data_IF_712336440749
#
_entry.id   IF_712336440749
#
_cell.length_a   1.000
_cell.length_b   1.000
_cell.length_c   1.000
_cell.angle_alpha   90.00
_cell.angle_beta   90.00
_cell.angle_gamma   90.00
#
_symmetry.space_group_name_H-M   'P 1'
#
loop_
_entity.id
_entity.type
_entity.pdbx_description
1 polymer ?
#
# COMPACT_ATOMS: atom_id res chain seq x y z
N UNK A 1 -16.16 -16.56 -4.96
CA UNK A 1 -14.93 -16.68 -3.58
C UNK A 1 -14.84 -15.55 -3.51
N UNK A 2 -14.70 -14.52 -2.10
CA UNK A 2 -14.09 -13.59 -1.50
C UNK A 2 -12.54 -13.83 -1.33
N UNK A 3 -11.54 -12.54 -2.38
CA UNK A 3 -10.70 -12.47 -2.29
C UNK A 3 -9.91 -11.77 -1.31
N UNK A 4 -9.44 -11.96 -0.63
CA UNK A 4 -8.33 -11.61 0.14
C UNK A 4 -7.12 -11.20 -0.20
N UNK A 5 -6.63 -9.68 0.45
CA UNK A 5 -5.47 -9.11 -0.04
C UNK A 5 -4.54 -8.81 1.29
N UNK A 6 -3.76 -8.95 1.90
CA UNK A 6 -2.87 -8.38 3.15
C UNK A 6 -1.78 -7.42 3.09
N UNK A 7 -2.15 -6.50 3.28
CA UNK A 7 -1.81 -4.82 3.36
C UNK A 7 -0.74 -4.32 4.33
N UNK A 8 0.37 -4.58 4.12
CA UNK A 8 1.35 -4.28 5.06
C UNK A 8 1.85 -2.69 4.77
N UNK A 9 1.63 -1.59 5.92
CA UNK A 9 2.02 -0.11 5.81
C UNK A 9 2.91 0.15 6.94
N UNK A 10 4.45 1.03 6.88
CA UNK A 10 5.30 1.17 7.51
C UNK A 10 4.72 3.15 7.61
N UNK A 11 4.46 3.61 9.32
CA UNK A 11 4.55 4.87 9.73
C UNK A 11 6.13 5.22 9.28
N UNK A 12 6.33 6.68 9.04
CA UNK A 12 6.85 7.44 8.68
C UNK A 12 8.39 7.49 9.76
N UNK A 13 9.50 7.06 9.70
CA UNK A 13 10.70 7.10 10.39
C UNK A 13 11.28 8.55 10.88
N UNK A 14 10.76 9.66 10.81
CA UNK A 14 11.13 10.66 10.81
C UNK A 14 12.39 11.34 12.76
N UNK A 15 11.55 10.16 13.52
CA UNK A 15 12.36 10.34 14.79
C UNK A 15 13.69 9.58 14.70
N UNK A 16 13.76 8.90 14.09
CA UNK A 16 15.00 8.03 13.81
C UNK A 16 16.42 8.85 13.32
N UNK A 17 16.46 9.88 12.69
CA UNK A 17 17.46 10.57 11.99
C UNK A 17 17.87 11.91 13.61
N UNK A 18 17.02 11.85 14.34
CA UNK A 18 17.19 12.58 15.08
C UNK A 18 17.21 12.11 16.51
N UNK A 19 17.49 10.79 16.99
CA UNK A 19 17.83 9.85 18.24
C UNK A 19 16.84 9.73 18.82
N UNK A 20 15.53 9.96 18.47
CA UNK A 20 14.43 10.10 19.15
C UNK A 20 13.86 8.41 18.95
N UNK A 21 14.06 8.06 20.55
CA UNK A 21 13.17 6.28 20.60
C UNK A 21 11.61 6.20 20.37
N UNK A 22 11.78 4.87 19.83
CA UNK A 22 9.98 4.51 18.86
C UNK A 22 8.87 4.53 19.74
N UNK A 23 9.59 4.94 20.90
CA UNK A 23 8.22 4.66 21.82
C UNK A 23 7.71 6.25 22.17
N UNK A 24 8.43 6.96 21.67
CA UNK A 24 8.31 8.62 21.60
C UNK A 24 7.16 8.92 21.64
N UNK A 25 6.42 10.05 21.61
CA UNK A 25 5.16 11.13 21.63
C UNK A 25 5.20 10.96 20.00
N UNK A 26 7.16 11.62 19.51
CA UNK A 26 6.59 12.20 18.16
C UNK A 26 6.61 10.10 17.05
N UNK A 27 6.88 9.43 17.65
CA UNK A 27 6.29 8.23 17.59
C UNK A 27 5.14 7.78 17.17
N UNK A 28 4.51 8.07 18.27
CA UNK A 28 3.15 8.14 18.23
C UNK A 28 2.63 8.75 17.55
N UNK A 29 2.90 10.16 17.37
CA UNK A 29 2.46 11.33 16.10
C UNK A 29 2.63 10.88 14.76
N UNK A 30 3.42 10.32 14.45
CA UNK A 30 3.98 9.53 12.97
C UNK A 30 2.69 7.84 13.20
N UNK A 31 2.62 7.23 13.83
CA UNK A 31 1.98 6.25 14.32
C UNK A 31 -0.05 6.68 13.51
N UNK A 32 -0.24 7.55 14.12
CA UNK A 32 -1.24 8.27 14.25
C UNK A 32 -1.35 8.93 13.44
N UNK A 33 -0.76 9.85 12.20
CA UNK A 33 -0.06 10.32 10.74
C UNK A 33 -0.90 8.84 9.69
N UNK A 34 -0.15 7.88 10.11
CA UNK A 34 -0.39 6.44 9.14
C UNK A 34 -1.68 5.71 9.88
N UNK A 35 -2.50 5.78 10.77
CA UNK A 35 -3.27 5.63 11.09
C UNK A 35 -4.61 7.03 10.53
N UNK A 36 -4.61 8.12 10.22
CA UNK A 36 -5.86 8.90 9.98
C UNK A 36 -5.53 8.80 8.28
N UNK A 37 -3.96 8.24 7.47
CA UNK A 37 -4.09 8.39 6.19
C UNK A 37 -4.74 6.84 5.85
N UNK A 38 -4.80 6.09 6.42
CA UNK A 38 -5.32 4.50 5.95
C UNK A 38 -6.86 4.50 6.12
N UNK A 39 -7.40 5.19 7.51
CA UNK A 39 -8.89 5.49 7.49
C UNK A 39 -9.19 6.62 6.64
N UNK A 40 -8.78 7.70 5.96
CA UNK A 40 -9.59 8.30 5.01
C UNK A 40 -9.04 7.27 3.55
N UNK A 41 -8.77 6.55 3.58
CA UNK A 41 -8.79 5.74 2.41
C UNK A 41 -9.19 4.23 2.10
N UNK A 42 -9.23 3.84 3.16
CA UNK A 42 -10.00 2.95 3.53
C UNK A 42 -11.27 2.46 4.24
N UNK A 43 -11.80 3.51 5.36
CA UNK A 43 -13.43 3.87 6.01
C UNK A 43 -14.30 4.02 5.05
N UNK A 44 -14.92 2.89 4.82
CA UNK A 44 -16.75 3.40 4.50
C UNK A 44 -16.42 2.95 2.85
N UNK A 45 -15.06 2.10 2.15
CA UNK A 45 -15.76 2.39 0.79
C UNK A 45 -16.55 0.91 0.66
N UNK A 46 -16.80 1.23 -0.82
CA UNK A 46 -18.37 0.03 -1.05
C UNK A 46 -17.80 -1.12 -1.66
N UNK A 47 -15.95 -1.30 -2.67
CA UNK A 47 -15.71 -2.20 -2.87
C UNK A 47 -14.74 -3.03 -2.47
N UNK A 48 -13.89 -2.37 -1.55
CA UNK A 48 -12.99 -3.05 -0.30
C UNK A 48 -13.49 -2.77 1.30
N UNK A 49 -13.52 -3.98 1.84
CA UNK A 49 -13.81 -3.83 3.48
C UNK A 49 -12.49 -4.05 4.00
N UNK A 50 -11.95 -2.98 4.96
CA UNK A 50 -11.40 -3.98 5.82
C UNK A 50 -11.81 -4.86 6.89
N UNK A 51 -10.95 -6.39 6.56
CA UNK A 51 -11.52 -6.96 7.78
C UNK A 51 -10.70 -7.22 8.43
N UNK A 52 -9.29 -6.78 9.14
CA UNK A 52 -8.96 -6.53 10.36
C UNK A 52 -7.91 -5.68 10.19
N UNK A 53 -7.93 -4.74 11.13
CA UNK A 53 -7.05 -3.15 11.02
C UNK A 53 -5.59 -3.21 11.62
N UNK A 54 -5.71 -4.37 12.49
CA UNK A 54 -4.59 -5.21 13.01
C UNK A 54 -3.84 -3.81 14.09
N UNK A 55 -2.76 -3.57 14.37
CA UNK A 55 -2.57 -2.43 15.29
C UNK A 55 -2.92 -0.97 14.83
N UNK A 56 -3.34 -0.81 13.60
CA UNK A 56 -3.45 0.28 13.14
C UNK A 56 -4.36 1.65 14.25
N UNK A 57 -5.11 0.89 14.86
CA UNK A 57 -5.50 1.88 16.07
C UNK A 57 -5.58 1.47 17.25
N UNK A 58 -3.91 1.26 17.11
CA UNK A 58 -3.56 1.43 19.02
C UNK A 58 -3.08 2.69 19.14
N UNK A 59 -3.13 2.80 20.80
CA UNK A 59 -2.46 3.51 21.67
C UNK A 59 -1.23 3.82 21.62
N UNK A 60 -0.79 2.58 21.24
CA UNK A 60 0.93 2.77 21.34
C UNK A 60 1.76 2.75 19.49
N UNK A 61 2.82 2.99 19.45
CA UNK A 61 3.53 3.58 18.51
C UNK A 61 3.77 2.04 17.47
N UNK A 62 3.94 2.05 16.91
CA UNK A 62 4.08 0.50 16.11
C UNK A 62 4.74 1.07 14.50
N UNK A 63 6.17 0.63 14.44
CA UNK A 63 6.63 1.30 12.50
C UNK A 63 5.94 0.56 11.84
N UNK A 64 5.07 -0.84 11.77
CA UNK A 64 4.69 -1.53 10.80
C UNK A 64 3.15 -1.70 11.38
N UNK A 65 2.38 -1.85 10.72
CA UNK A 65 0.93 -2.58 10.50
C UNK A 65 0.43 -3.88 9.41
N UNK A 66 -0.71 -4.35 10.07
CA UNK A 66 -1.03 -5.24 9.04
C UNK A 66 -2.34 -5.16 9.03
N UNK A 67 -3.01 -4.76 7.50
CA UNK A 67 -4.53 -4.79 7.32
C UNK A 67 -4.93 -6.17 6.25
N UNK A 68 -6.16 -6.80 6.97
CA UNK A 68 -6.51 -8.05 5.96
C UNK A 68 -7.82 -7.35 5.11
N UNK A 69 -7.45 -7.18 3.61
CA UNK A 69 -8.73 -6.28 2.83
C UNK A 69 -9.14 -7.41 2.19
N UNK A 70 -11.19 -7.34 1.88
CA UNK A 70 -11.75 -8.45 1.94
C UNK A 70 -12.48 -7.41 0.12
N UNK A 71 -12.07 -8.23 -0.71
CA UNK A 71 -12.41 -7.90 -2.34
C UNK A 71 -14.11 -7.80 -2.35
N UNK A 72 -14.89 -7.14 -1.96
CA UNK A 72 -16.45 -7.30 -1.85
C UNK A 72 -16.95 -7.29 -3.26
N UNK A 73 -16.74 -6.49 -4.15
CA UNK A 73 -17.15 -5.98 -5.95
C UNK A 73 -15.48 -5.72 -6.44
N UNK A 74 -15.85 -5.74 -7.65
CA UNK A 74 -15.01 -4.82 -8.25
C UNK A 74 -14.83 -3.45 -8.43
N UNK A 75 -13.81 -3.26 -7.99
CA UNK A 75 -13.30 -1.64 -8.12
C UNK A 75 -13.41 -1.08 -8.84
N UNK A 76 -14.37 0.10 -9.60
CA UNK A 76 -14.26 0.58 -10.92
C UNK A 76 -13.14 1.75 -11.12
N UNK A 77 -11.42 1.09 -11.58
CA UNK A 77 -10.24 2.14 -11.66
C UNK A 77 -10.78 2.46 -13.12
N UNK A 78 -10.73 3.68 -12.91
CA UNK A 78 -10.74 4.55 -14.54
C UNK A 78 -9.30 4.82 -14.63
N UNK A 79 -8.47 4.33 -16.06
CA UNK A 79 -7.64 4.05 -15.65
C UNK A 79 -6.66 5.23 -16.53
N UNK A 80 -7.22 6.88 -16.34
CA UNK A 80 -6.73 7.90 -17.27
C UNK A 80 -5.61 8.56 -16.79
N UNK A 81 -4.67 8.08 -15.88
CA UNK A 81 -3.56 8.64 -15.34
C UNK A 81 -2.44 8.37 -14.85
N UNK A 82 -1.88 7.21 -14.94
CA UNK A 82 -0.87 6.47 -14.42
C UNK A 82 -0.17 5.42 -15.72
N UNK A 83 0.89 5.79 -16.08
CA UNK A 83 1.56 4.67 -16.86
C UNK A 83 2.25 3.56 -15.85
N UNK A 84 2.54 3.66 -15.00
CA UNK A 84 3.28 2.41 -13.89
C UNK A 84 2.15 1.56 -13.68
N UNK A 85 0.65 2.22 -13.39
CA UNK A 85 -0.32 1.04 -13.06
C UNK A 85 -0.69 0.57 -13.81
N UNK A 86 -0.76 1.29 -15.09
CA UNK A 86 -1.16 0.49 -16.65
C UNK A 86 -0.25 -0.65 -16.67
N UNK A 87 1.44 -0.79 -16.64
CA UNK A 87 2.27 -2.03 -16.51
C UNK A 87 2.18 -2.48 -15.41
N UNK A 88 2.18 -2.24 -14.25
CA UNK A 88 2.11 -3.02 -13.11
C UNK A 88 0.35 -4.36 -13.57
N UNK A 89 -0.51 -3.83 -14.15
CA UNK A 89 -1.71 -4.26 -14.21
C UNK A 89 -1.26 -5.59 -15.85
N UNK A 90 -0.41 -5.13 -16.33
CA UNK A 90 0.41 -5.88 -17.44
C UNK A 90 0.58 -7.24 -16.95
N UNK A 91 1.90 -6.85 -16.11
CA UNK A 91 2.61 -7.89 -15.11
C UNK A 91 1.78 -8.85 -14.52
N UNK A 92 0.60 -8.11 -13.44
CA UNK A 92 -0.12 -8.87 -12.62
C UNK A 92 -0.96 -10.23 -13.73
N UNK A 93 -1.46 -9.86 -15.05
CA UNK A 93 -2.25 -10.38 -15.87
C UNK A 93 -1.63 -11.32 -16.70
N UNK A 94 -0.41 -11.59 -17.03
CA UNK A 94 1.04 -12.20 -17.68
C UNK A 94 0.95 -13.42 -16.60
N UNK A 95 1.08 -13.10 -14.89
CA UNK A 95 0.94 -14.14 -14.16
C UNK A 95 -0.83 -14.77 -14.33
N UNK A 96 -1.56 -14.61 -14.80
CA UNK A 96 -3.04 -14.86 -14.10
C UNK A 96 -3.70 -14.71 -12.81
N UNK A 97 -3.51 -13.36 -12.53
CA UNK A 97 -4.07 -13.18 -11.38
C UNK A 97 -5.43 -12.13 -11.48
N UNK A 98 -6.09 -12.47 -11.17
CA UNK A 98 -7.36 -12.12 -11.21
C UNK A 98 -7.91 -10.43 -11.40
N UNK A 99 -8.21 -10.80 -13.00
CA UNK A 99 -8.77 -9.40 -12.92
C UNK A 99 -9.43 -8.08 -11.57
N UNK A 100 -9.90 -8.89 -10.68
CA UNK A 100 -10.58 -8.37 -9.40
C UNK A 100 -9.41 -7.75 -8.37
N UNK A 101 -8.53 -8.53 -7.81
CA UNK A 101 -7.26 -8.37 -7.63
C UNK A 101 -6.58 -7.36 -8.01
N UNK A 102 -6.24 -7.30 -9.22
CA UNK A 102 -5.37 -6.64 -10.17
C UNK A 102 -5.88 -5.19 -9.88
N UNK A 103 -7.09 -5.03 -10.20
CA UNK A 103 -7.86 -3.46 -10.15
C UNK A 103 -7.65 -3.32 -8.87
N UNK A 104 -8.01 -3.87 -8.09
CA UNK A 104 -8.12 -3.68 -6.19
C UNK A 104 -6.48 -2.88 -6.09
N UNK A 105 -5.57 -3.88 -6.44
CA UNK A 105 -3.80 -4.00 -6.05
C UNK A 105 -3.60 -2.11 -7.15
N UNK A 106 -4.18 -2.16 -8.13
CA UNK A 106 -4.11 -0.93 -8.69
C UNK A 106 -4.42 0.33 -8.02
N UNK A 107 -5.75 0.21 -7.10
CA UNK A 107 -6.58 1.19 -6.70
C UNK A 107 -6.01 1.30 -5.76
N UNK A 108 -5.24 0.55 -4.77
CA UNK A 108 -4.91 0.92 -3.31
C UNK A 108 -3.52 1.28 -3.45
N UNK A 109 -2.43 1.40 -4.53
CA UNK A 109 -1.56 1.77 -5.00
C UNK A 109 -2.02 3.43 -5.30
N UNK A 110 -2.98 3.55 -5.83
CA UNK A 110 -3.02 4.86 -6.54
C UNK A 110 -3.71 5.85 -5.45
N UNK A 111 -4.28 5.52 -4.24
CA UNK A 111 -4.71 5.62 -3.06
C UNK A 111 -3.80 6.01 -2.05
N UNK A 112 -2.92 5.25 -1.97
CA UNK A 112 -1.67 5.55 -0.83
C UNK A 112 -0.30 6.09 -1.95
N UNK A 113 -0.01 6.12 -2.57
CA UNK A 113 0.69 7.00 -3.52
C UNK A 113 1.13 8.40 -2.63
N UNK A 114 -0.32 9.25 -3.00
CA UNK A 114 -0.36 10.54 -2.66
C UNK A 114 0.33 10.65 -0.68
N UNK A 115 -0.16 10.06 -0.07
CA UNK A 115 -0.28 9.24 1.04
C UNK A 115 1.04 9.52 1.10
N UNK A 116 2.38 8.55 0.59
CA UNK A 116 3.37 8.86 0.28
C UNK A 116 4.34 10.20 -0.02
N UNK A 117 3.58 10.90 -0.49
CA UNK A 117 3.75 12.05 -1.17
C UNK A 117 3.78 13.23 -0.25
N UNK A 118 2.41 13.28 0.77
CA UNK A 118 2.32 14.29 1.58
C UNK A 118 3.25 13.80 3.20
N UNK A 119 3.74 12.52 2.97
CA UNK A 119 4.75 12.26 4.07
C UNK A 119 3.71 11.67 5.40
N UNK A 120 2.36 11.12 4.43
CA UNK A 120 1.92 10.75 5.83
C UNK A 120 1.94 9.14 6.21
N UNK A 121 2.70 8.59 5.35
CA UNK A 121 3.13 7.04 5.72
C UNK A 121 4.90 6.73 4.74
N UNK A 122 5.50 5.70 5.34
CA UNK A 122 6.63 5.84 4.66
C UNK A 122 6.58 5.09 3.13
N UNK A 123 6.08 3.44 3.26
CA UNK A 123 6.30 2.37 1.85
C UNK A 123 5.28 1.51 2.45
N UNK A 124 4.43 0.97 1.55
CA UNK A 124 3.56 -0.25 2.00
C UNK A 124 4.04 -1.76 0.76
N UNK A 125 3.45 -1.90 1.41
CA UNK A 125 3.67 -3.97 0.52
C UNK A 125 2.18 -4.21 0.62
N UNK A 126 1.77 -5.13 -0.52
CA UNK A 126 0.53 -6.16 -0.87
C UNK A 126 0.53 -7.15 -0.90
N UNK A 127 0.27 -8.18 0.03
CA UNK A 127 0.66 -9.63 -0.35
C UNK A 127 -0.93 -10.06 -1.20
N UNK A 128 -0.48 -10.93 -2.24
CA UNK A 128 -1.30 -11.35 -2.79
C UNK A 128 -2.28 -12.92 -2.58
N UNK A 129 -3.07 -13.56 -2.87
CA UNK A 129 -3.84 -14.85 -1.90
C UNK A 129 -2.47 -15.87 -2.48
N UNK A 130 -1.81 -15.80 -3.92
CA UNK A 130 -0.93 -16.88 -4.73
C UNK A 130 0.65 -16.54 -3.73
N UNK A 131 0.77 -15.68 -2.80
CA UNK A 131 2.27 -15.75 -2.17
C UNK A 131 2.84 -14.41 -2.86
N UNK A 132 2.16 -13.75 -3.92
CA UNK A 132 2.97 -12.83 -4.78
C UNK A 132 3.08 -11.54 -3.85
N UNK A 133 4.22 -10.98 -3.82
CA UNK A 133 4.17 -9.72 -3.08
C UNK A 133 4.72 -8.33 -3.99
N UNK A 134 4.06 -7.31 -3.84
CA UNK A 134 3.90 -6.46 -4.55
C UNK A 134 4.29 -4.89 -3.47
N UNK A 135 5.59 -4.41 -3.49
CA UNK A 135 6.70 -3.55 -2.71
C UNK A 135 6.11 -2.03 -3.46
N UNK A 136 5.62 -1.03 -2.56
CA UNK A 136 5.62 0.23 -3.12
C UNK A 136 6.53 1.18 -2.30
N UNK A 137 8.09 1.63 -2.27
CA UNK A 137 8.99 2.31 -1.97
C UNK A 137 8.54 3.77 -1.87
N UNK A 138 9.39 5.13 -0.73
CA UNK A 138 8.73 5.95 -1.02
C UNK A 138 9.60 6.91 -2.27
N UNK A 139 8.74 8.05 -2.08
CA UNK A 139 8.41 9.04 -3.59
C UNK A 139 10.38 9.29 -3.36
N UNK A 140 10.66 9.65 -2.36
CA UNK A 140 12.21 10.59 -2.67
C UNK A 140 13.04 9.91 -3.55
N UNK A 141 13.77 10.36 -4.32
CA UNK A 141 14.98 10.62 -5.06
C UNK A 141 14.86 9.12 -6.07
N UNK A 142 13.59 8.30 -6.69
CA UNK A 142 13.01 7.24 -7.56
C UNK A 142 11.89 6.84 -7.28
N UNK A 143 10.90 6.62 -7.86
CA UNK A 143 9.92 6.38 -7.42
C UNK A 143 9.81 5.10 -7.96
N UNK A 144 9.44 3.59 -7.18
CA UNK A 144 9.43 2.57 -7.53
C UNK A 144 8.18 1.36 -7.17
N UNK A 145 7.84 0.56 -7.69
CA UNK A 145 6.89 -0.38 -7.46
C UNK A 145 7.76 -1.73 -7.83
N UNK A 146 8.07 -2.92 -7.04
CA UNK A 146 8.57 -4.16 -6.90
C UNK A 146 7.44 -5.28 -7.10
N UNK A 147 7.42 -6.10 -7.40
CA UNK A 147 6.60 -7.07 -7.40
C UNK A 147 7.83 -8.34 -7.37
N UNK A 148 7.38 -9.20 -6.19
CA UNK A 148 8.43 -10.64 -5.67
C UNK A 148 7.15 -11.52 -6.52
N UNK A 149 7.45 -11.87 -7.41
CA UNK A 149 5.95 -13.19 -7.78
C UNK A 149 6.55 -14.43 -7.01
N UNK A 150 5.22 -15.22 -6.69
CA UNK A 150 5.22 -16.99 -6.18
C UNK A 150 6.41 -17.41 -6.64
N UNK A 151 6.34 -18.22 -8.19
CA UNK A 151 7.68 -18.24 -8.80
C UNK A 151 8.97 -18.24 -8.24
N UNK A 152 9.62 -17.04 -7.78
CA UNK A 152 10.78 -16.36 -7.70
C UNK A 152 11.01 -14.87 -8.61
N UNK A 153 10.33 -15.18 -9.57
CA UNK A 153 11.02 -13.87 -10.19
C UNK A 153 10.68 -12.52 -9.61
N UNK A 154 11.47 -11.49 -10.53
CA UNK A 154 11.11 -9.85 -9.82
C UNK A 154 11.17 -9.10 -10.53
N UNK A 155 10.33 -8.22 -10.70
CA UNK A 155 10.11 -7.05 -11.57
C UNK A 155 10.17 -5.90 -11.14
N UNK A 156 10.73 -4.82 -11.45
CA UNK A 156 10.91 -3.47 -10.73
C UNK A 156 10.14 -2.61 -11.60
N UNK A 157 9.41 -1.69 -11.15
CA UNK A 157 8.39 -0.75 -12.12
C UNK A 157 9.32 0.31 -11.96
N UNK A 158 10.04 1.00 -12.06
CA UNK A 158 10.44 2.53 -12.27
C UNK A 158 9.74 3.71 -12.97
N UNK A 159 8.72 4.50 -12.66
CA UNK A 159 8.15 5.65 -12.95
C UNK A 159 8.20 6.98 -12.11
N UNK A 160 8.46 8.53 -13.10
CA UNK A 160 8.71 9.34 -12.58
C UNK A 160 7.41 9.68 -11.56
N UNK A 161 7.50 10.07 -10.31
CA UNK A 161 6.79 10.53 -9.25
C UNK A 161 5.86 11.69 -9.48
N UNK A 162 6.15 12.64 -10.65
CA UNK A 162 5.45 13.89 -11.23
C UNK A 162 3.82 13.38 -11.74
N UNK A 163 4.08 12.00 -12.35
CA UNK A 163 2.58 11.14 -13.01
C UNK A 163 2.24 10.49 -12.39
N UNK A 164 1.32 10.84 -11.52
CA UNK A 164 1.17 9.67 -10.05
C UNK A 164 -0.10 10.69 -9.77
#
# INVERSE_FOLDING_TARGET
MEHQLTLGVYRRLDNRPLGISDDSEMALELHNKRKDALLDVFENKEHLQVKDWGETKDTKPHEFTELVIGIVGTAVFNYAIVPGLKYLGEKLAEKLVDDAITNSVKWIIAKLRPKQKSKEILNFQITLPDGTSIYAYPIEGNSSITIHFKDGNIETIQYDSQNL
#
